data_IF_443118619829
#
_entry.id   IF_443118619829
#
_cell.length_a   1.000
_cell.length_b   1.000
_cell.length_c   1.000
_cell.angle_alpha   90.00
_cell.angle_beta   90.00
_cell.angle_gamma   90.00
#
_symmetry.space_group_name_H-M   'P 1'
#
loop_
_entity.id
_entity.type
_entity.pdbx_description
1 polymer ?
#
# COMPACT_ATOMS: atom_id res chain seq x y z
N UNK A 1 -32.27 -23.55 37.25
CA UNK A 1 -32.66 -24.37 35.95
C UNK A 1 -30.97 -23.26 34.86
N UNK A 2 -30.45 -22.88 35.63
CA UNK A 2 -29.12 -21.72 35.34
C UNK A 2 -27.87 -22.73 35.48
N UNK A 3 -27.40 -23.24 36.33
CA UNK A 3 -26.20 -24.00 36.56
C UNK A 3 -26.28 -25.55 35.20
N UNK A 4 -27.23 -25.82 34.95
CA UNK A 4 -27.25 -27.52 34.24
C UNK A 4 -27.07 -26.89 32.69
N UNK A 5 -27.66 -25.61 32.10
CA UNK A 5 -27.62 -25.05 31.07
C UNK A 5 -26.20 -24.78 30.67
N UNK A 6 -25.20 -23.80 31.94
CA UNK A 6 -24.18 -23.26 32.10
C UNK A 6 -22.91 -24.95 31.58
N UNK A 7 -23.49 -25.69 32.68
CA UNK A 7 -22.46 -26.99 32.08
C UNK A 7 -22.49 -27.79 30.85
N UNK A 8 -23.88 -27.49 30.29
CA UNK A 8 -23.86 -28.51 28.93
C UNK A 8 -23.16 -27.56 27.85
N UNK A 9 -22.95 -25.98 27.78
CA UNK A 9 -22.47 -25.45 27.56
C UNK A 9 -20.95 -25.05 27.43
N UNK A 10 -20.81 -25.41 28.69
CA UNK A 10 -19.14 -25.55 28.61
C UNK A 10 -18.23 -26.52 27.83
N UNK A 11 -18.74 -27.35 28.01
CA UNK A 11 -18.39 -28.55 27.34
C UNK A 11 -18.40 -28.89 25.81
N UNK A 12 -17.03 -28.60 25.09
CA UNK A 12 -17.54 -29.23 23.37
C UNK A 12 -18.13 -30.64 23.60
N UNK A 13 -17.60 -31.80 24.13
CA UNK A 13 -18.63 -32.56 23.83
C UNK A 13 -20.35 -32.85 24.04
N UNK A 14 -20.38 -31.60 25.22
CA UNK A 14 -21.93 -31.89 25.44
C UNK A 14 -22.43 -31.07 24.51
N UNK A 15 -21.90 -29.82 23.88
CA UNK A 15 -22.40 -28.83 22.86
C UNK A 15 -22.93 -29.78 21.51
N UNK A 16 -22.20 -30.78 21.12
CA UNK A 16 -21.98 -31.73 19.95
C UNK A 16 -23.21 -32.73 20.01
N UNK A 17 -23.70 -33.14 21.11
CA UNK A 17 -24.90 -33.50 21.39
C UNK A 17 -25.88 -33.01 21.03
N UNK A 18 -26.11 -31.37 21.23
CA UNK A 18 -27.52 -30.79 21.60
C UNK A 18 -28.28 -30.80 19.84
N UNK A 19 -29.26 -30.64 19.70
CA UNK A 19 -30.09 -30.41 18.46
C UNK A 19 -29.73 -29.39 17.60
N UNK A 20 -29.49 -29.97 15.86
CA UNK A 20 -28.85 -28.61 15.03
C UNK A 20 -30.33 -27.83 15.03
N UNK A 21 -29.68 -26.58 14.78
CA UNK A 21 -30.86 -25.55 14.36
C UNK A 21 -31.33 -24.91 15.78
N UNK A 22 -31.22 -25.34 17.07
CA UNK A 22 -31.64 -24.91 18.14
C UNK A 22 -31.02 -24.16 18.49
N UNK A 23 -31.34 -22.86 19.44
CA UNK A 23 -30.72 -21.99 20.27
C UNK A 23 -30.19 -22.37 22.21
N UNK A 24 -29.91 -22.88 22.37
CA UNK A 24 -29.42 -22.85 23.72
C UNK A 24 -28.96 -21.56 24.50
N UNK A 25 -29.47 -20.99 25.83
CA UNK A 25 -28.83 -19.42 25.86
C UNK A 25 -28.78 -20.39 27.52
N UNK A 26 -27.51 -19.55 27.71
CA UNK A 26 -27.10 -19.21 29.47
C UNK A 26 -27.67 -17.93 29.43
N UNK A 27 -27.89 -17.87 30.80
CA UNK A 27 -28.07 -16.12 31.77
C UNK A 27 -26.74 -15.76 32.06
N UNK A 28 -25.84 -14.26 31.34
CA UNK A 28 -24.94 -14.06 32.03
C UNK A 28 -24.96 -12.74 33.23
N UNK A 29 -26.34 -12.07 33.06
CA UNK A 29 -26.76 -11.31 34.36
C UNK A 29 -28.18 -11.07 33.42
N UNK A 30 -28.77 -9.82 34.21
CA UNK A 30 -29.91 -9.15 34.05
C UNK A 30 -29.82 -8.62 33.10
N UNK A 31 -30.69 -9.20 32.08
CA UNK A 31 -30.67 -9.03 30.62
C UNK A 31 -30.42 -9.47 29.36
N UNK A 32 -28.95 -10.00 29.81
CA UNK A 32 -27.58 -10.52 29.08
C UNK A 32 -28.11 -12.27 29.23
N UNK A 33 -27.85 -12.74 27.49
CA UNK A 33 -27.62 -14.11 27.81
C UNK A 33 -26.61 -14.61 26.66
N UNK A 34 -25.68 -15.37 26.82
CA UNK A 34 -24.89 -16.36 25.98
C UNK A 34 -25.85 -17.22 25.21
N UNK A 35 -25.87 -17.18 23.78
CA UNK A 35 -26.79 -17.98 22.95
C UNK A 35 -25.90 -19.26 22.01
N UNK A 36 -25.73 -20.05 22.11
CA UNK A 36 -25.19 -21.30 21.39
C UNK A 36 -26.36 -21.81 20.23
N UNK A 37 -25.80 -21.83 19.58
CA UNK A 37 -26.50 -22.94 17.81
C UNK A 37 -25.42 -23.02 17.18
N UNK A 38 -26.28 -24.78 17.50
CA UNK A 38 -25.36 -25.74 16.27
C UNK A 38 -26.15 -25.78 14.89
N UNK A 39 -25.19 -25.16 14.32
CA UNK A 39 -25.36 -25.49 12.76
C UNK A 39 -25.64 -27.17 11.98
N UNK A 40 -26.18 -27.11 11.22
CA UNK A 40 -26.49 -28.24 10.46
C UNK A 40 -25.53 -28.25 9.12
N UNK A 41 -25.02 -27.16 8.04
CA UNK A 41 -24.24 -26.81 7.58
C UNK A 41 -23.24 -25.34 8.09
N UNK A 42 -21.90 -25.99 8.18
CA UNK A 42 -21.09 -24.97 8.77
C UNK A 42 -21.02 -24.66 9.61
N UNK A 43 -19.97 -23.80 10.30
CA UNK A 43 -19.63 -23.49 12.25
C UNK A 43 -20.97 -23.29 13.01
N UNK A 44 -20.62 -24.01 14.19
CA UNK A 44 -21.76 -23.35 15.53
C UNK A 44 -20.88 -22.13 16.05
N UNK A 45 -22.45 -21.61 16.39
CA UNK A 45 -22.13 -20.03 16.05
C UNK A 45 -22.25 -19.50 17.80
N UNK A 46 -21.72 -18.36 18.43
CA UNK A 46 -21.94 -18.13 19.88
C UNK A 46 -22.64 -16.51 19.44
N UNK A 47 -23.27 -16.35 19.97
CA UNK A 47 -24.12 -14.77 20.15
C UNK A 47 -24.58 -14.45 21.41
N UNK A 48 -24.72 -13.04 21.80
CA UNK A 48 -25.16 -12.50 22.76
C UNK A 48 -26.68 -12.06 22.53
N UNK A 49 -27.12 -12.42 23.20
CA UNK A 49 -28.73 -12.03 23.42
C UNK A 49 -28.60 -10.64 24.40
N UNK A 50 -29.35 -10.26 24.26
CA UNK A 50 -29.43 -8.44 24.80
C UNK A 50 -31.20 -7.49 25.10
N UNK A 51 -31.48 -8.06 26.41
CA UNK A 51 -33.08 -6.78 26.24
C UNK A 51 -32.75 -5.90 26.85
N UNK A 52 -33.30 -4.60 26.51
CA UNK A 52 -33.10 -3.26 26.78
C UNK A 52 -34.60 -3.24 27.66
N UNK A 53 -34.06 -1.98 28.49
CA UNK A 53 -35.21 -1.07 29.65
C UNK A 53 -36.02 -1.46 28.97
N UNK A 54 -36.58 -1.05 27.71
CA UNK A 54 -37.60 -0.89 26.97
C UNK A 54 -38.59 -2.63 26.33
N UNK A 55 -37.88 -3.42 26.95
CA UNK A 55 -38.38 -4.68 26.51
C UNK A 55 -38.03 -5.65 24.98
N UNK A 56 -37.13 -4.48 24.13
CA UNK A 56 -36.47 -5.03 23.01
C UNK A 56 -35.14 -6.24 23.16
N UNK A 57 -35.91 -7.17 22.06
CA UNK A 57 -34.59 -8.29 22.49
C UNK A 57 -33.58 -8.55 21.23
N UNK A 58 -32.17 -7.71 21.15
CA UNK A 58 -31.28 -7.71 20.18
C UNK A 58 -30.27 -8.91 20.35
N UNK A 59 -29.77 -9.63 19.49
CA UNK A 59 -29.07 -10.56 19.13
C UNK A 59 -28.29 -10.73 18.35
N UNK A 60 -26.57 -10.50 18.78
CA UNK A 60 -25.30 -10.10 18.53
C UNK A 60 -24.87 -11.32 17.98
N UNK A 61 -24.37 -11.81 17.24
CA UNK A 61 -23.21 -12.88 17.17
C UNK A 61 -21.87 -12.17 17.08
N UNK A 62 -21.40 -13.10 18.13
CA UNK A 62 -19.75 -12.72 18.64
C UNK A 62 -18.80 -13.86 17.60
N UNK A 63 -18.96 -14.63 17.68
CA UNK A 63 -17.74 -15.68 16.34
C UNK A 63 -18.39 -17.08 16.15
N UNK A 64 -17.74 -17.89 16.04
CA UNK A 64 -17.78 -19.44 15.78
C UNK A 64 -17.29 -19.80 16.91
N UNK A 65 -18.48 -21.31 17.59
CA UNK A 65 -18.05 -22.08 18.42
C UNK A 65 -16.29 -22.98 17.65
N UNK A 66 -15.76 -23.27 19.04
CA UNK A 66 -14.67 -23.96 19.17
C UNK A 66 -14.93 -25.95 18.92
N UNK A 67 -16.49 -25.59 18.23
CA UNK A 67 -16.76 -27.46 18.61
C UNK A 67 -15.75 -27.86 16.86
N UNK A 68 -15.35 -27.33 15.79
CA UNK A 68 -14.80 -27.92 14.53
C UNK A 68 -13.13 -27.50 15.13
N UNK A 69 -12.67 -26.64 15.50
CA UNK A 69 -11.17 -25.59 15.00
C UNK A 69 -11.44 -25.13 16.65
N UNK A 70 -9.55 -25.28 16.80
CA UNK A 70 -8.92 -24.99 18.36
C UNK A 70 -9.73 -22.84 18.23
N UNK A 71 -10.19 -22.97 19.52
CA UNK A 71 -10.15 -21.16 19.68
C UNK A 71 -9.11 -20.57 19.50
N UNK A 72 -8.87 -19.14 18.57
CA UNK A 72 -8.41 -18.52 18.28
C UNK A 72 -8.67 -16.60 18.92
N UNK A 73 -9.72 -16.41 20.14
CA UNK A 73 -9.87 -15.52 20.46
C UNK A 73 -10.35 -14.48 19.71
N UNK A 74 -10.85 -14.77 18.30
CA UNK A 74 -11.02 -13.59 17.92
C UNK A 74 -11.96 -14.12 16.69
N UNK A 75 -12.05 -15.08 16.17
CA UNK A 75 -13.19 -15.70 14.97
C UNK A 75 -13.81 -16.82 16.14
N UNK A 76 -13.14 -17.53 16.12
CA UNK A 76 -13.37 -18.92 16.46
C UNK A 76 -13.20 -18.63 18.27
N UNK A 77 -14.15 -18.97 18.97
CA UNK A 77 -13.85 -18.54 20.44
C UNK A 77 -14.74 -19.79 21.23
N UNK A 78 -13.79 -20.02 22.28
CA UNK A 78 -14.02 -21.22 23.94
C UNK A 78 -15.46 -20.28 24.42
N UNK A 79 -16.31 -21.89 25.28
CA UNK A 79 -17.20 -20.78 26.52
C UNK A 79 -16.95 -19.46 26.94
N UNK A 80 -15.89 -19.56 27.50
CA UNK A 80 -15.03 -18.98 28.58
C UNK A 80 -15.01 -17.54 27.52
N UNK A 81 -14.13 -17.69 26.71
CA UNK A 81 -13.86 -16.48 25.64
C UNK A 81 -15.26 -15.51 25.16
N UNK A 82 -15.93 -16.27 24.55
CA UNK A 82 -17.36 -16.25 24.44
C UNK A 82 -18.48 -15.39 25.63
N UNK A 83 -18.74 -15.85 26.45
CA UNK A 83 -18.72 -15.57 27.96
C UNK A 83 -18.36 -13.89 28.59
N UNK A 84 -17.22 -14.34 28.39
CA UNK A 84 -16.12 -12.94 28.09
C UNK A 84 -16.48 -11.93 27.54
N UNK A 85 -16.95 -12.07 26.30
CA UNK A 85 -17.12 -11.28 25.12
C UNK A 85 -18.35 -10.51 25.66
N UNK A 86 -19.49 -11.84 26.18
CA UNK A 86 -20.97 -11.47 25.96
C UNK A 86 -20.92 -10.47 26.95
N UNK A 87 -20.37 -10.43 28.22
CA UNK A 87 -20.04 -9.88 29.05
C UNK A 87 -19.40 -8.38 28.87
N UNK A 88 -18.86 -8.00 28.49
CA UNK A 88 -17.75 -6.73 28.03
C UNK A 88 -18.47 -6.33 26.79
N UNK A 89 -19.27 -7.15 26.58
CA UNK A 89 -20.92 -6.51 25.32
C UNK A 89 -21.90 -5.52 26.22
N UNK A 90 -22.03 -6.45 27.28
CA UNK A 90 -23.40 -5.56 28.08
C UNK A 90 -22.71 -4.33 29.22
N UNK A 91 -21.57 -3.93 29.19
CA UNK A 91 -21.12 -3.38 29.95
C UNK A 91 -20.61 -1.95 29.24
N UNK A 92 -20.30 -1.90 28.03
CA UNK A 92 -19.80 -1.49 27.29
C UNK A 92 -20.81 -0.82 25.79
N UNK A 93 -21.78 0.05 26.91
CA UNK A 93 -22.44 1.22 25.58
C UNK A 93 -22.42 2.20 26.39
N UNK A 94 -21.09 2.55 25.55
CA UNK A 94 -21.20 3.99 26.37
C UNK A 94 -20.75 4.60 24.31
N UNK A 95 -20.28 3.83 23.48
CA UNK A 95 -19.86 4.26 21.85
C UNK A 95 -20.49 3.51 20.70
N UNK A 96 -21.51 2.45 20.77
CA UNK A 96 -21.66 1.42 19.84
C UNK A 96 -23.11 1.79 19.17
N UNK A 97 -23.38 3.28 18.27
CA UNK A 97 -23.56 3.17 17.03
C UNK A 97 -24.91 2.04 17.26
N UNK A 98 -26.23 1.85 17.16
CA UNK A 98 -27.03 0.79 16.68
C UNK A 98 -26.98 0.64 15.13
N UNK A 99 -26.87 -0.31 15.08
CA UNK A 99 -26.76 -0.88 13.12
C UNK A 99 -27.04 -0.27 12.63
N UNK A 100 -26.43 0.08 11.53
CA UNK A 100 -27.50 1.57 10.37
C UNK A 100 -27.76 2.94 10.81
N UNK A 101 -27.29 3.11 11.99
CA UNK A 101 -27.04 4.66 12.44
C UNK A 101 -25.84 5.71 12.20
N UNK A 102 -24.40 5.05 12.03
CA UNK A 102 -23.36 5.31 11.93
C UNK A 102 -23.65 6.19 10.68
N UNK A 103 -22.90 7.75 10.93
CA UNK A 103 -22.33 8.78 9.64
C UNK A 103 -21.23 8.05 9.18
N UNK A 104 -21.30 8.43 8.00
CA UNK A 104 -19.56 8.53 7.48
C UNK A 104 -18.13 8.92 8.16
N UNK A 105 -18.63 10.39 8.73
CA UNK A 105 -17.66 10.85 9.58
C UNK A 105 -17.55 9.83 11.09
N UNK A 106 -18.15 9.47 11.37
CA UNK A 106 -18.28 8.15 12.78
C UNK A 106 -17.42 6.97 11.72
N UNK A 107 -17.29 6.75 10.64
CA UNK A 107 -17.01 5.57 10.39
C UNK A 107 -15.71 6.07 10.01
N UNK A 108 -15.41 7.30 9.38
CA UNK A 108 -13.79 7.36 9.17
C UNK A 108 -12.90 7.69 10.75
N UNK A 109 -13.85 8.49 12.00
CA UNK A 109 -12.91 8.34 13.12
C UNK A 109 -12.75 7.01 13.72
N UNK A 110 -13.47 6.30 13.55
CA UNK A 110 -13.54 4.62 13.80
C UNK A 110 -12.37 4.20 13.40
N UNK A 111 -12.04 4.20 12.05
CA UNK A 111 -11.39 3.64 10.96
C UNK A 111 -9.78 4.45 11.41
N UNK A 112 -9.96 5.10 11.27
CA UNK A 112 -8.69 6.40 11.65
C UNK A 112 -8.12 5.89 12.53
N UNK A 113 -8.96 5.66 14.15
CA UNK A 113 -8.13 5.15 15.02
C UNK A 113 -7.51 4.07 15.59
N UNK A 114 -8.07 3.00 14.34
CA UNK A 114 -7.59 1.81 14.35
C UNK A 114 -6.37 2.01 12.71
N UNK A 115 -6.86 2.83 12.14
CA UNK A 115 -5.25 2.47 10.93
C UNK A 115 -4.21 3.07 11.76
N UNK A 116 -4.38 4.25 12.82
CA UNK A 116 -2.79 4.86 13.14
C UNK A 116 -2.77 3.65 13.96
N UNK A 117 -3.61 2.68 14.59
CA UNK A 117 -2.42 1.24 15.04
C UNK A 117 -2.29 0.73 14.64
N UNK A 118 -2.55 0.08 13.41
CA UNK A 118 -2.26 -0.63 12.69
C UNK A 118 -1.25 -0.55 11.10
N UNK A 119 -1.62 0.52 10.58
CA UNK A 119 -0.84 0.85 8.87
C UNK A 119 -0.01 2.55 9.27
N UNK A 120 0.94 2.11 8.37
CA UNK A 120 1.94 3.31 7.78
C UNK A 120 1.31 4.34 6.96
N UNK A 121 1.49 5.44 6.44
CA UNK A 121 0.95 6.20 5.54
C UNK A 121 -0.57 7.11 6.10
N UNK A 122 -0.23 7.31 7.69
CA UNK A 122 -1.54 8.04 8.23
C UNK A 122 -1.84 9.53 7.39
N UNK A 123 -0.96 10.26 7.34
CA UNK A 123 -1.22 11.72 6.63
C UNK A 123 -1.96 11.26 5.13
N UNK A 124 -1.11 10.56 3.95
CA UNK A 124 -2.05 10.14 3.31
C UNK A 124 -3.64 10.13 3.41
N UNK A 125 -4.05 9.07 4.43
CA UNK A 125 -4.86 8.91 4.31
C UNK A 125 -6.11 10.47 4.62
N UNK A 126 -5.30 10.17 6.24
CA UNK A 126 -6.11 12.18 6.43
C UNK A 126 -6.35 12.99 5.25
N UNK A 127 -5.72 13.26 4.69
CA UNK A 127 -5.67 14.10 3.47
C UNK A 127 -6.93 13.58 2.53
N UNK A 128 -6.93 12.50 2.07
CA UNK A 128 -7.91 12.06 1.36
C UNK A 128 -9.14 12.14 1.94
N UNK A 129 -9.61 11.84 3.32
CA UNK A 129 -10.84 12.13 4.33
C UNK A 129 -11.12 13.57 4.45
N UNK A 130 -9.80 14.10 4.59
CA UNK A 130 -10.46 15.72 5.32
C UNK A 130 -10.73 16.50 3.82
N UNK A 131 -9.93 16.59 2.62
CA UNK A 131 -10.10 17.48 1.76
C UNK A 131 -11.16 16.66 0.44
N UNK A 132 -11.80 15.30 0.57
CA UNK A 132 -12.26 14.69 -0.45
C UNK A 132 -13.59 14.54 0.11
N UNK A 133 -13.43 13.47 1.41
CA UNK A 133 -14.57 12.35 1.58
C UNK A 133 -15.53 13.23 2.42
N UNK A 134 -15.04 13.47 3.62
CA UNK A 134 -15.76 14.53 4.21
C UNK A 134 -16.67 15.53 4.27
N UNK A 135 -16.29 16.66 3.39
CA UNK A 135 -17.14 18.02 2.85
C UNK A 135 -18.21 17.24 1.94
N UNK A 136 -18.37 15.81 1.16
CA UNK A 136 -19.35 15.25 0.33
C UNK A 136 -20.02 14.24 1.37
N UNK A 137 -19.40 13.43 1.85
CA UNK A 137 -20.30 12.37 2.64
C UNK A 137 -20.17 12.28 4.33
N UNK A 138 -19.49 13.49 5.19
CA UNK A 138 -19.01 13.29 6.38
C UNK A 138 -20.37 12.94 7.10
N UNK A 139 -21.68 13.88 6.84
CA UNK A 139 -22.80 13.98 7.29
C UNK A 139 -23.99 13.12 7.34
N UNK A 140 -23.57 12.22 6.02
CA UNK A 140 -24.16 11.18 5.47
C UNK A 140 -24.50 9.58 6.50
N UNK A 141 -25.54 9.01 6.10
CA UNK A 141 -25.74 7.76 6.87
C UNK A 141 -25.23 6.82 6.23
N UNK A 142 -24.07 5.80 6.66
CA UNK A 142 -23.75 4.82 5.67
C UNK A 142 -24.54 4.28 4.89
N UNK A 143 -25.77 3.82 5.58
CA UNK A 143 -26.78 2.82 4.52
C UNK A 143 -27.19 3.81 3.63
N UNK A 144 -27.70 4.95 3.65
CA UNK A 144 -27.68 5.69 2.74
C UNK A 144 -27.37 6.12 1.51
N UNK A 145 -25.64 5.58 1.57
CA UNK A 145 -25.11 5.58 0.19
C UNK A 145 -25.49 4.87 -0.81
N UNK A 146 -25.36 5.16 -1.89
CA UNK A 146 -26.06 4.28 -2.76
C UNK A 146 -25.11 4.57 -4.61
N UNK A 147 -24.41 3.41 -5.30
CA UNK A 147 -23.53 3.14 -5.80
C UNK A 147 -23.39 4.26 -6.99
N UNK A 148 -24.64 4.49 -7.42
CA UNK A 148 -24.41 5.88 -8.13
C UNK A 148 -23.90 7.09 -7.50
N UNK A 149 -24.40 7.66 -6.54
CA UNK A 149 -23.21 8.58 -5.93
C UNK A 149 -22.21 8.49 -5.94
N UNK A 150 -21.64 7.35 -5.40
CA UNK A 150 -20.26 6.77 -5.03
C UNK A 150 -19.63 6.88 -6.77
N UNK A 151 -20.13 6.16 -7.80
CA UNK A 151 -20.11 6.74 -9.11
C UNK A 151 -19.77 7.95 -9.43
N UNK A 152 -20.65 9.30 -9.46
CA UNK A 152 -20.80 10.25 -9.49
C UNK A 152 -19.36 10.93 -9.18
N UNK A 153 -19.06 10.68 -7.80
CA UNK A 153 -17.78 11.10 -7.16
C UNK A 153 -16.62 10.88 -7.61
N UNK A 154 -16.62 9.36 -7.66
CA UNK A 154 -15.54 9.03 -8.54
C UNK A 154 -14.90 9.92 -10.19
N UNK A 155 -16.28 9.44 -10.63
CA UNK A 155 -15.95 10.26 -12.01
C UNK A 155 -16.00 11.51 -11.75
N UNK A 156 -16.22 12.95 -11.47
CA UNK A 156 -16.43 14.20 -10.89
C UNK A 156 -15.00 14.09 -10.46
N UNK A 157 -14.44 13.73 -9.25
CA UNK A 157 -12.70 13.91 -9.14
C UNK A 157 -11.65 13.22 -10.35
N UNK A 158 -12.13 13.04 -11.48
CA UNK A 158 -11.40 12.03 -12.26
C UNK A 158 -11.45 13.17 -13.56
N UNK A 159 -12.43 14.06 -13.23
CA UNK A 159 -12.14 15.06 -14.28
C UNK A 159 -11.93 16.88 -13.74
N UNK A 160 -12.37 16.66 -12.76
CA UNK A 160 -12.38 18.33 -11.96
C UNK A 160 -10.74 18.35 -11.89
N UNK A 161 -9.90 19.80 -12.36
CA UNK A 161 -8.84 19.99 -11.68
C UNK A 161 -8.59 19.53 -10.14
N UNK A 162 -7.40 19.52 -10.39
CA UNK A 162 -6.61 18.77 -8.86
C UNK A 162 -6.37 20.24 -8.02
N UNK A 163 -6.73 20.34 -6.99
CA UNK A 163 -6.21 21.00 -5.73
C UNK A 163 -5.04 21.05 -5.46
N UNK A 164 -4.45 22.36 -5.13
CA UNK A 164 -3.36 22.54 -4.73
C UNK A 164 -2.90 22.88 -3.52
N UNK A 165 -1.63 22.77 -2.84
CA UNK A 165 -1.80 23.27 -1.70
C UNK A 165 -1.68 24.52 -1.60
N UNK A 166 -2.64 25.12 -0.90
CA UNK A 166 -3.09 26.62 -0.21
C UNK A 166 -2.55 27.00 1.00
N UNK A 167 -1.89 28.18 1.08
CA UNK A 167 -1.74 28.81 2.32
C UNK A 167 -3.11 28.87 3.04
N UNK A 168 -3.04 28.81 4.40
CA UNK A 168 -3.96 28.75 5.17
C UNK A 168 -4.46 30.41 4.90
N UNK A 169 -3.91 31.39 4.89
CA UNK A 169 -4.20 32.66 4.32
C UNK A 169 -4.57 32.99 3.54
N UNK A 170 -4.89 32.29 2.25
CA UNK A 170 -5.45 32.65 0.68
C UNK A 170 -6.66 32.52 1.15
N UNK A 171 -7.26 34.04 0.62
CA UNK A 171 -9.20 33.91 -0.12
C UNK A 171 -9.52 32.54 -0.87
N UNK A 172 -8.85 32.53 -1.36
CA UNK A 172 -9.38 30.99 -2.80
C UNK A 172 -8.02 29.63 -2.58
N UNK A 173 -8.63 28.91 -3.09
CA UNK A 173 -7.87 27.65 -3.20
C UNK A 173 -6.85 27.80 -4.29
N UNK A 174 -5.75 26.95 -4.01
CA UNK A 174 -5.04 26.88 -5.90
C UNK A 174 -5.21 25.87 -6.00
N UNK A 175 -5.75 25.79 -7.51
CA UNK A 175 -6.06 24.63 -7.89
C UNK A 175 -5.37 24.64 -9.77
N UNK A 176 -4.88 23.46 -9.97
CA UNK A 176 -3.86 23.13 -11.34
C UNK A 176 -4.79 23.44 -12.48
N UNK A 177 -4.43 23.04 -13.49
CA UNK A 177 -4.98 22.97 -14.88
C UNK A 177 -5.68 21.54 -14.75
N UNK A 178 -6.69 22.09 -15.96
CA UNK A 178 -7.93 21.15 -16.22
C UNK A 178 -7.08 19.73 -16.82
N UNK A 179 -7.36 18.60 -16.41
CA UNK A 179 -7.04 17.34 -17.16
C UNK A 179 -7.46 17.13 -18.93
N UNK A 180 -6.70 18.19 -19.31
CA UNK A 180 -7.18 18.27 -21.11
C UNK A 180 -6.30 17.21 -21.76
N UNK A 181 -4.84 16.58 -21.59
CA UNK A 181 -4.90 15.57 -22.26
C UNK A 181 -4.85 14.09 -21.33
N UNK A 182 -4.36 13.55 -22.04
CA UNK A 182 -4.53 11.86 -22.14
C UNK A 182 -4.20 11.65 -20.83
N UNK A 183 -2.93 12.03 -20.31
CA UNK A 183 -2.03 11.49 -20.05
C UNK A 183 -2.41 12.63 -18.16
N UNK A 184 -3.15 13.55 -17.97
CA UNK A 184 -3.46 14.40 -17.26
C UNK A 184 -4.78 13.84 -16.82
N UNK A 185 -5.62 13.30 -17.82
CA UNK A 185 -6.82 12.29 -17.20
C UNK A 185 -6.22 11.18 -16.45
N UNK A 186 -6.17 10.59 -17.33
CA UNK A 186 -5.06 8.99 -16.57
C UNK A 186 -4.81 9.72 -15.06
N UNK A 187 -3.54 10.19 -14.54
CA UNK A 187 -3.50 10.94 -13.40
C UNK A 187 -4.37 11.17 -12.42
N UNK A 188 -5.34 11.85 -12.94
CA UNK A 188 -6.48 12.05 -12.12
C UNK A 188 -7.64 10.69 -12.02
N UNK A 189 -7.74 9.62 -12.70
CA UNK A 189 -8.71 8.57 -12.61
C UNK A 189 -7.87 7.74 -11.76
N UNK A 190 -6.19 8.13 -11.23
CA UNK A 190 -5.17 7.20 -10.58
C UNK A 190 -5.89 7.94 -8.94
N UNK A 191 -5.95 9.55 -9.12
CA UNK A 191 -6.14 10.09 -7.67
C UNK A 191 -7.46 9.72 -7.28
N UNK A 192 -8.48 9.97 -8.47
CA UNK A 192 -9.60 9.20 -7.96
C UNK A 192 -9.81 7.84 -6.87
N UNK A 193 -9.08 6.99 -7.73
CA UNK A 193 -9.17 5.39 -7.43
C UNK A 193 -8.47 5.79 -6.30
N UNK A 194 -7.55 6.14 -5.74
CA UNK A 194 -6.72 6.35 -4.13
C UNK A 194 -7.64 6.45 -3.45
N UNK A 195 -8.69 8.00 -3.38
CA UNK A 195 -9.23 8.57 -2.42
C UNK A 195 -10.49 7.59 -2.81
N UNK A 196 -11.20 7.23 -3.73
CA UNK A 196 -12.45 6.03 -3.51
C UNK A 196 -11.49 4.62 -2.72
N UNK A 197 -10.89 4.54 -3.03
CA UNK A 197 -10.09 2.94 -2.12
C UNK A 197 -9.96 3.64 -0.28
N UNK A 198 -9.55 4.95 0.03
CA UNK A 198 -9.64 5.22 1.26
C UNK A 198 -10.97 5.15 1.83
N UNK A 199 -12.65 5.87 0.88
CA UNK A 199 -14.10 5.58 1.17
C UNK A 199 -14.35 4.17 1.77
N UNK A 200 -14.06 3.42 0.44
CA UNK A 200 -14.46 1.75 0.53
C UNK A 200 -13.43 1.16 1.62
N UNK A 201 -12.38 1.26 1.92
CA UNK A 201 -11.35 0.64 3.20
C UNK A 201 -12.40 1.27 4.62
N UNK A 202 -12.74 2.41 4.47
CA UNK A 202 -13.67 2.37 6.05
C UNK A 202 -15.03 1.91 5.98
N UNK A 203 -15.66 1.95 5.11
CA UNK A 203 -16.75 1.35 5.12
C UNK A 203 -16.98 0.04 4.64
N UNK A 204 -15.88 -0.93 3.97
CA UNK A 204 -15.47 -1.94 4.46
C UNK A 204 -15.37 -2.22 5.87
N UNK A 205 -14.54 -1.65 6.68
CA UNK A 205 -14.31 -1.68 8.21
C UNK A 205 -15.61 -1.43 8.77
N UNK A 206 -16.38 -0.76 8.87
CA UNK A 206 -17.72 -0.46 9.08
C UNK A 206 -18.46 -1.68 9.32
N UNK A 207 -18.55 -2.10 7.94
CA UNK A 207 -19.23 -3.48 7.62
C UNK A 207 -18.27 -4.48 8.06
N UNK A 208 -17.29 -4.74 8.41
CA UNK A 208 -16.74 -6.11 9.53
C UNK A 208 -16.70 -5.91 10.59
N UNK A 209 -17.07 -4.91 11.11
CA UNK A 209 -17.43 -4.32 12.43
C UNK A 209 -18.76 -4.83 13.30
N UNK A 210 -19.53 -5.19 11.92
CA UNK A 210 -21.10 -5.25 12.37
C UNK A 210 -21.77 -4.16 12.36
N UNK A 211 -21.40 -2.88 12.20
CA UNK A 211 -22.00 -1.19 12.09
C UNK A 211 -22.56 -1.19 11.07
N UNK A 212 -22.86 -1.94 10.05
CA UNK A 212 -23.99 -1.77 8.81
C UNK A 212 -23.73 -2.96 8.41
N UNK A 213 -25.06 -3.35 7.88
CA UNK A 213 -25.81 -4.55 7.96
C UNK A 213 -25.14 -5.29 5.81
N UNK A 214 -25.05 -4.31 5.29
CA UNK A 214 -24.90 -4.50 3.78
C UNK A 214 -24.02 -3.76 2.89
N UNK A 215 -22.97 -3.98 2.44
CA UNK A 215 -21.98 -3.50 1.75
C UNK A 215 -21.81 -3.51 0.22
N UNK A 216 -23.34 -3.91 -0.02
CA UNK A 216 -23.59 -3.85 -1.55
C UNK A 216 -23.72 -2.95 -2.21
N UNK A 217 -23.90 -1.52 -1.81
CA UNK A 217 -23.92 -0.08 -2.81
C UNK A 217 -22.00 0.04 -2.81
N UNK A 218 -21.15 0.10 -2.40
CA UNK A 218 -19.98 0.53 -2.57
C UNK A 218 -19.14 -1.08 -3.45
N UNK A 219 -19.52 -2.19 -3.25
CA UNK A 219 -19.07 -3.17 -4.06
C UNK A 219 -19.62 -2.81 -5.48
N UNK A 220 -20.44 -2.76 -5.74
CA UNK A 220 -21.08 -2.01 -7.17
C UNK A 220 -20.20 -1.57 -7.73
N UNK A 221 -19.48 -0.19 -7.03
CA UNK A 221 -19.03 0.85 -7.59
C UNK A 221 -17.16 0.09 -8.49
N UNK A 222 -16.64 0.58 -9.61
CA UNK A 222 -15.97 -0.06 -10.16
C UNK A 222 -14.87 1.01 -10.18
N UNK A 223 -13.78 0.79 -9.65
CA UNK A 223 -12.81 2.03 -10.10
C UNK A 223 -12.25 2.25 -11.56
N UNK A 224 -12.07 3.12 -12.21
CA UNK A 224 -11.71 3.58 -13.36
C UNK A 224 -10.76 2.47 -13.44
N UNK A 225 -10.39 1.77 -15.19
CA UNK A 225 -9.38 1.00 -15.74
C UNK A 225 -8.49 1.35 -16.32
N UNK A 226 -7.19 0.80 -16.02
CA UNK A 226 -5.86 1.33 -16.81
C UNK A 226 -5.39 2.46 -15.82
N UNK A 227 -6.47 3.18 -15.21
CA UNK A 227 -5.82 4.57 -14.35
C UNK A 227 -3.77 4.77 -13.89
N UNK A 228 -3.62 2.80 -13.55
CA UNK A 228 -2.14 3.15 -12.74
C UNK A 228 -1.26 2.16 -14.36
N UNK A 229 -1.77 2.54 -15.02
CA UNK A 229 -0.23 2.36 -16.45
C UNK A 229 0.83 2.81 -15.50
N UNK A 230 1.79 1.64 -16.19
CA UNK A 230 3.19 2.51 -15.41
C UNK A 230 3.89 3.29 -16.54
N UNK A 231 4.16 4.68 -16.54
CA UNK A 231 4.59 5.50 -16.73
C UNK A 231 6.19 5.14 -16.81
N UNK A 232 6.68 4.23 -18.13
CA UNK A 232 8.24 3.77 -18.44
C UNK A 232 9.01 4.69 -18.78
N UNK A 233 9.17 5.57 -18.17
CA UNK A 233 10.08 7.03 -18.91
C UNK A 233 11.38 7.06 -18.32
N UNK A 234 12.37 6.54 -18.48
CA UNK A 234 14.11 6.34 -18.26
C UNK A 234 14.63 7.50 -18.86
N UNK A 235 15.86 7.79 -18.53
CA UNK A 235 17.03 8.30 -19.15
C UNK A 235 17.99 7.68 -20.28
N UNK A 236 17.93 7.82 -21.76
CA UNK A 236 19.37 7.39 -21.90
C UNK A 236 20.67 7.55 -21.18
N UNK A 237 21.69 7.05 -21.77
CA UNK A 237 23.14 7.63 -21.19
C UNK A 237 23.30 9.05 -21.51
N UNK A 238 23.19 9.62 -22.66
CA UNK A 238 23.69 10.97 -23.12
C UNK A 238 22.78 11.42 -22.00
N UNK A 239 20.86 11.43 -21.60
CA UNK A 239 20.57 12.25 -21.22
C UNK A 239 21.19 12.42 -19.85
N UNK A 240 21.43 11.10 -18.81
CA UNK A 240 21.99 10.84 -17.53
C UNK A 240 23.27 11.56 -17.58
N UNK A 241 24.02 11.62 -18.33
CA UNK A 241 25.08 12.82 -18.46
C UNK A 241 25.04 14.13 -18.71
N UNK A 242 24.16 14.98 -19.15
CA UNK A 242 23.63 16.09 -19.61
C UNK A 242 23.22 16.12 -18.15
N UNK A 243 22.44 15.73 -17.56
CA UNK A 243 21.76 15.93 -15.86
C UNK A 243 22.97 15.54 -14.99
N UNK A 244 23.68 15.00 -14.70
CA UNK A 244 24.53 14.91 -13.46
C UNK A 244 25.13 16.67 -14.18
N UNK A 245 25.85 16.70 -15.33
CA UNK A 245 26.69 18.23 -15.36
C UNK A 245 25.51 19.14 -15.25
N UNK A 246 24.34 19.34 -15.53
CA UNK A 246 23.66 20.62 -15.61
C UNK A 246 23.31 20.39 -13.91
N UNK A 247 23.35 19.15 -12.72
CA UNK A 247 23.59 19.72 -11.29
C UNK A 247 23.81 20.40 -10.43
N UNK A 248 23.67 21.32 -9.34
CA UNK A 248 24.72 21.98 -8.54
C UNK A 248 25.11 20.62 -7.45
N UNK A 249 26.07 20.90 -6.58
CA UNK A 249 26.88 20.32 -6.14
C UNK A 249 25.94 19.06 -4.98
N UNK A 250 25.36 19.31 -4.76
CA UNK A 250 24.73 18.74 -3.37
C UNK A 250 23.89 17.60 -4.05
N UNK A 251 23.34 18.10 -5.31
CA UNK A 251 21.74 17.56 -5.78
C UNK A 251 22.87 16.32 -6.82
N UNK A 252 23.98 16.94 -7.43
CA UNK A 252 24.82 15.99 -8.12
C UNK A 252 25.41 14.63 -7.61
N UNK A 253 25.83 14.73 -6.30
CA UNK A 253 25.95 13.52 -5.42
C UNK A 253 24.72 12.61 -5.30
N UNK A 254 23.18 13.06 -5.45
CA UNK A 254 22.08 12.11 -4.92
C UNK A 254 21.45 12.09 -6.40
N UNK A 255 21.92 12.49 -7.20
CA UNK A 255 21.62 12.04 -8.97
C UNK A 255 22.43 10.91 -8.74
N UNK A 256 24.10 11.14 -8.87
CA UNK A 256 25.25 10.24 -9.32
C UNK A 256 24.95 8.74 -8.46
N UNK A 257 24.57 8.74 -6.95
CA UNK A 257 24.39 8.13 -5.88
C UNK A 257 22.99 7.11 -6.47
N UNK A 258 21.84 7.85 -6.78
CA UNK A 258 20.46 6.91 -7.35
C UNK A 258 21.05 6.47 -8.30
N UNK A 259 21.48 6.75 -9.55
CA UNK A 259 22.26 6.18 -11.05
C UNK A 259 23.09 4.95 -10.55
N UNK A 260 23.71 4.88 -9.55
CA UNK A 260 24.69 3.90 -8.97
C UNK A 260 23.92 2.75 -8.34
N UNK A 261 23.24 2.87 -7.63
CA UNK A 261 22.24 1.53 -6.73
C UNK A 261 21.34 1.56 -6.94
N UNK A 262 20.51 2.28 -8.03
CA UNK A 262 18.86 2.34 -7.76
C UNK A 262 18.24 2.72 -6.69
N UNK A 263 18.81 3.00 -5.48
CA UNK A 263 18.28 3.51 -4.24
C UNK A 263 17.02 4.60 -4.78
N UNK A 264 16.02 4.20 -3.72
CA UNK A 264 14.61 5.04 -3.35
C UNK A 264 15.64 6.44 -2.89
N UNK A 265 14.97 7.75 -3.58
CA UNK A 265 15.31 8.79 -2.11
C UNK A 265 15.50 8.72 -1.33
N UNK A 266 14.31 8.27 -0.30
CA UNK A 266 14.46 7.63 0.82
C UNK A 266 15.17 7.11 1.38
N UNK A 267 16.02 6.21 0.80
CA UNK A 267 16.84 5.13 0.86
C UNK A 267 18.32 5.65 1.24
N UNK A 268 18.54 6.68 -0.31
CA UNK A 268 19.75 7.63 0.00
C UNK A 268 19.86 8.48 1.04
N UNK A 269 19.20 8.96 1.66
CA UNK A 269 19.03 9.67 2.70
C UNK A 269 18.97 9.27 3.52
N UNK A 270 19.18 8.57 4.23
CA UNK A 270 19.34 7.26 5.23
C UNK A 270 20.75 6.78 5.34
N UNK A 271 21.47 6.78 4.14
CA UNK A 271 22.61 5.66 4.47
C UNK A 271 23.91 6.91 4.57
N UNK A 272 24.40 5.73 5.36
CA UNK A 272 25.55 6.28 6.45
C UNK A 272 26.98 6.10 5.68
N UNK A 273 28.29 6.91 6.29
CA UNK A 273 29.39 6.01 5.60
C UNK A 273 29.47 4.64 6.12
N UNK A 274 29.37 3.94 7.25
CA UNK A 274 29.31 3.09 7.65
C UNK A 274 28.44 2.01 6.57
N UNK A 275 27.94 2.50 6.37
CA UNK A 275 26.81 1.53 5.41
C UNK A 275 27.72 0.77 3.99
N UNK A 276 28.70 1.43 3.97
CA UNK A 276 30.03 1.36 2.64
C UNK A 276 30.88 0.55 2.99
N UNK A 277 31.09 -0.64 2.30
CA UNK A 277 32.30 -1.74 2.27
C UNK A 277 33.07 -1.14 1.40
N UNK A 278 34.71 -0.20 1.52
CA UNK A 278 35.46 -0.34 0.62
C UNK A 278 36.14 -1.41 0.03
N UNK A 279 36.31 -2.59 0.81
CA UNK A 279 36.98 -3.94 0.45
C UNK A 279 36.10 -4.14 -0.46
N UNK A 280 34.59 -4.35 -0.42
CA UNK A 280 34.04 -5.43 -0.88
C UNK A 280 33.52 -4.85 -2.46
N UNK A 281 33.22 -3.18 -2.17
CA UNK A 281 32.83 -2.33 -3.17
C UNK A 281 30.98 -1.90 -2.99
N UNK A 282 30.43 -3.03 -1.70
CA UNK A 282 29.22 -3.22 -1.41
C UNK A 282 28.59 -1.81 -0.40
N UNK A 283 27.47 -1.72 -1.11
CA UNK A 283 26.76 -0.44 -0.19
C UNK A 283 25.36 -1.16 0.05
N UNK A 284 25.42 -1.26 1.48
CA UNK A 284 24.53 -1.66 2.19
C UNK A 284 23.30 -0.54 2.42
N UNK A 285 22.08 -1.37 1.97
CA UNK A 285 20.98 0.20 1.62
C UNK A 285 19.69 -0.58 2.57
N UNK A 286 19.62 0.43 4.03
CA UNK A 286 19.12 0.26 4.77
C UNK A 286 17.06 -0.51 4.56
N UNK A 287 16.74 -1.21 5.32
CA UNK A 287 15.17 -1.31 5.15
C UNK A 287 14.48 0.16 5.08
N UNK A 288 13.12 0.26 4.22
CA UNK A 288 12.51 1.51 4.27
C UNK A 288 11.11 0.91 4.67
N UNK A 289 10.39 1.40 3.43
CA UNK A 289 8.78 0.96 3.89
C UNK A 289 8.98 -0.77 3.39
N UNK A 290 9.55 -1.48 2.23
CA UNK A 290 9.74 -2.94 2.54
C UNK A 290 10.56 -3.44 3.45
N UNK A 291 10.26 -4.83 4.34
CA UNK A 291 11.00 -4.88 5.18
C UNK A 291 12.17 -5.60 5.19
N UNK A 292 12.64 -5.49 3.56
CA UNK A 292 14.22 -6.48 3.66
C UNK A 292 15.78 -5.45 3.21
N UNK A 293 16.27 -5.40 3.73
CA UNK A 293 17.59 -4.38 3.36
C UNK A 293 18.25 -5.42 2.28
N UNK A 294 19.24 -4.47 1.80
CA UNK A 294 20.15 -5.14 0.75
C UNK A 294 21.41 -4.89 0.13
N UNK A 295 22.27 -5.44 0.27
CA UNK A 295 23.42 -4.92 -0.63
C UNK A 295 23.63 -4.95 -1.73
N UNK A 296 23.87 -3.59 -2.56
CA UNK A 296 24.18 -3.66 -4.21
C UNK A 296 25.42 -3.34 -4.13
N UNK A 297 26.49 -4.27 -5.14
CA UNK A 297 27.60 -4.03 -5.66
C UNK A 297 27.74 -2.92 -6.39
N UNK A 298 28.68 -1.67 -6.26
CA UNK A 298 28.95 -0.30 -7.39
C UNK A 298 29.61 -0.87 -7.99
N UNK A 299 29.79 -0.18 -9.56
CA UNK A 299 30.32 0.15 -10.78
C UNK A 299 31.70 0.54 -10.12
N UNK A 300 32.33 0.67 -11.06
CA UNK A 300 33.80 1.88 -10.79
C UNK A 300 33.55 2.81 -10.80
N UNK A 301 32.26 3.38 -11.16
CA UNK A 301 32.26 5.28 -10.95
C UNK A 301 31.29 5.36 -9.72
N UNK A 302 30.23 4.72 -9.34
CA UNK A 302 29.59 4.29 -7.94
C UNK A 302 30.62 4.13 -6.91
N UNK A 303 31.83 3.36 -6.99
CA UNK A 303 32.71 3.20 -5.81
C UNK A 303 33.83 4.59 -6.01
N UNK A 304 33.92 4.90 -7.25
CA UNK A 304 34.76 6.17 -7.17
C UNK A 304 33.91 7.21 -6.19
N UNK A 305 33.03 7.48 -6.25
CA UNK A 305 31.97 8.39 -5.86
C UNK A 305 32.01 8.14 -4.57
N UNK A 306 31.59 6.91 -3.84
CA UNK A 306 31.39 6.67 -2.92
C UNK A 306 32.85 6.78 -1.55
N UNK A 307 33.66 6.36 -2.45
CA UNK A 307 35.14 6.33 -1.36
C UNK A 307 35.30 7.75 -1.42
N UNK A 308 35.27 9.12 -2.46
CA UNK A 308 35.63 10.31 -2.69
C UNK A 308 34.54 11.18 -0.97
N UNK A 309 33.36 10.59 -1.29
CA UNK A 309 31.97 11.26 -0.16
C UNK A 309 32.31 10.79 1.16
N UNK A 310 32.82 9.06 1.27
CA UNK A 310 33.20 8.88 3.27
C UNK A 310 34.63 9.34 3.17
N UNK A 311 35.42 9.86 2.30
CA UNK A 311 36.65 9.65 3.26
C UNK A 311 36.68 10.94 4.29
N UNK A 312 37.20 10.12 5.30
CA UNK A 312 37.66 11.38 6.49
C UNK A 312 36.68 11.65 7.30
N UNK A 313 35.49 10.88 6.92
CA UNK A 313 34.36 11.12 7.39
C UNK A 313 34.19 9.83 8.51
N UNK A 314 33.19 10.15 9.60
CA UNK A 314 32.43 9.18 10.80
C UNK A 314 31.85 7.90 10.08
N UNK A 315 31.54 6.89 10.51
CA UNK A 315 30.60 6.01 9.96
C UNK A 315 29.35 6.44 10.37
N UNK A 316 28.87 6.90 10.81
CA UNK A 316 27.52 8.02 11.51
C UNK A 316 27.24 8.96 10.49
N UNK A 317 28.54 9.61 10.13
CA UNK A 317 27.99 10.67 8.88
C UNK A 317 27.20 10.25 7.90
N UNK A 318 26.41 10.79 7.22
CA UNK A 318 25.04 10.38 5.86
C UNK A 318 26.23 10.53 4.68
N UNK A 319 25.98 9.61 4.01
CA UNK A 319 26.72 9.88 2.76
C UNK A 319 26.35 11.48 1.85
N UNK A 320 25.21 11.43 1.62
CA UNK A 320 24.49 12.58 0.73
C UNK A 320 24.16 13.93 1.66
N UNK A 321 25.05 14.69 2.35
CA UNK A 321 24.06 15.59 3.04
C UNK A 321 23.12 16.33 2.39
N UNK A 322 22.84 17.53 2.64
CA UNK A 322 22.86 19.17 1.83
C UNK A 322 23.98 20.34 2.73
N UNK A 323 24.85 19.97 2.18
CA UNK A 323 26.10 21.00 3.22
C UNK A 323 25.88 20.11 4.68
N UNK A 324 25.64 20.86 6.22
CA UNK A 324 25.50 20.48 7.24
C UNK A 324 24.52 20.03 7.69
N UNK A 325 23.21 19.28 6.63
CA UNK A 325 21.94 18.94 7.11
C UNK A 325 21.41 17.86 6.43
N UNK A 326 20.45 17.21 6.76
CA UNK A 326 19.99 15.98 6.36
C UNK A 326 19.04 16.96 5.44
N UNK A 327 18.53 16.04 3.67
CA UNK A 327 17.77 17.03 2.93
C UNK A 327 16.01 16.39 3.63
N UNK A 328 15.46 16.98 3.68
CA UNK A 328 13.93 16.83 4.00
C UNK A 328 12.96 16.46 2.20
N UNK A 329 12.00 15.76 3.11
CA UNK A 329 10.59 15.52 2.14
C UNK A 329 10.83 16.18 1.17
N UNK A 330 11.30 15.73 -0.16
CA UNK A 330 10.56 16.84 -1.28
C UNK A 330 11.51 18.37 -1.82
N UNK A 331 12.68 18.64 -0.78
CA UNK A 331 13.27 19.08 -1.31
C UNK A 331 14.35 19.14 -2.65
N UNK A 332 14.23 17.90 -3.26
CA UNK A 332 15.60 17.92 -4.08
C UNK A 332 14.36 17.89 -4.97
N UNK A 333 13.29 18.65 -5.59
CA UNK A 333 12.33 18.43 -6.66
C UNK A 333 12.86 19.20 -7.28
N UNK A 334 12.70 20.98 -7.01
CA UNK A 334 13.14 22.07 -7.40
C UNK A 334 14.34 21.75 -8.30
N UNK A 335 15.91 21.78 -7.57
CA UNK A 335 17.09 21.89 -8.11
C UNK A 335 16.65 20.63 -9.06
N UNK A 336 16.43 19.41 -8.79
CA UNK A 336 16.40 18.30 -10.07
C UNK A 336 15.37 18.82 -11.21
N UNK A 337 14.15 20.18 -10.79
CA UNK A 337 13.89 20.25 -12.06
C UNK A 337 14.06 21.19 -12.64
N UNK A 338 15.21 22.20 -12.44
CA UNK A 338 15.98 23.40 -12.73
C UNK A 338 17.13 22.70 -13.35
N UNK A 339 17.80 21.23 -13.13
CA UNK A 339 18.61 20.66 -13.89
C UNK A 339 18.02 20.19 -15.02
N UNK A 340 17.09 19.36 -14.85
CA UNK A 340 16.16 19.05 -15.97
C UNK A 340 16.27 19.65 -17.26
N UNK A 341 15.44 21.16 -16.85
CA UNK A 341 15.31 22.22 -17.74
C UNK A 341 16.98 22.86 -18.69
N UNK A 342 17.90 22.44 -17.95
CA UNK A 342 19.27 23.21 -17.86
C UNK A 342 19.70 22.35 -19.18
N UNK A 343 19.68 20.99 -18.58
CA UNK A 343 19.69 19.97 -19.48
C UNK A 343 18.89 19.14 -20.44
N UNK A 344 18.28 19.91 -20.95
CA UNK A 344 17.27 20.12 -22.03
C UNK A 344 16.30 18.59 -21.99
N UNK A 345 16.00 18.23 -20.93
CA UNK A 345 15.32 16.94 -20.42
C UNK A 345 13.65 17.40 -20.45
N UNK A 346 13.11 16.69 -21.78
CA UNK A 346 12.01 16.96 -21.61
C UNK A 346 10.93 15.20 -22.20
N UNK A 347 9.93 15.42 -21.26
CA UNK A 347 9.19 15.83 -20.22
C UNK A 347 10.59 15.94 -18.75
N UNK A 348 10.74 16.63 -17.92
CA UNK A 348 11.46 16.35 -16.66
C UNK A 348 11.22 15.39 -15.74
N UNK A 349 11.75 14.77 -15.55
CA UNK A 349 11.86 13.73 -14.55
C UNK A 349 11.67 13.57 -13.21
N UNK A 350 11.21 13.27 -12.22
CA UNK A 350 11.22 13.12 -11.05
C UNK A 350 12.52 12.30 -10.17
N UNK A 351 12.56 12.18 -8.66
CA UNK A 351 13.92 11.44 -8.45
C UNK A 351 13.47 9.98 -8.95
N UNK A 352 12.26 9.57 -8.75
CA UNK A 352 12.17 7.98 -8.99
C UNK A 352 12.25 7.60 -10.19
N UNK A 353 12.15 8.56 -11.47
CA UNK A 353 12.71 7.78 -12.52
C UNK A 353 14.30 8.10 -12.88
N UNK A 354 14.78 7.92 -11.95
CA UNK A 354 16.18 7.65 -11.95
C UNK A 354 16.44 6.34 -11.03
N UNK A 355 15.77 5.50 -10.29
CA UNK A 355 15.81 4.15 -10.35
C UNK A 355 15.27 3.58 -11.28
N UNK A 356 14.21 3.85 -12.17
CA UNK A 356 13.75 3.38 -13.70
C UNK A 356 14.42 3.60 -14.41
N UNK A 357 15.83 4.66 -14.49
CA UNK A 357 16.61 4.24 -15.31
C UNK A 357 18.02 3.44 -14.50
N UNK A 358 18.17 3.40 -14.24
CA UNK A 358 19.10 1.99 -13.64
C UNK A 358 18.74 0.97 -13.66
N UNK A 359 17.28 0.56 -13.51
CA UNK A 359 16.94 -0.82 -13.87
C UNK A 359 16.32 -0.92 -15.23
N UNK A 360 16.28 -0.14 -15.84
CA UNK A 360 16.29 -0.02 -17.16
C UNK A 360 17.38 -0.03 -18.05
N UNK A 361 18.47 -0.09 -17.76
CA UNK A 361 19.81 0.29 -18.60
C UNK A 361 20.36 -1.11 -17.96
N UNK A 362 20.00 -1.28 -16.84
CA UNK A 362 20.02 -3.01 -16.77
C UNK A 362 19.07 -3.94 -17.84
N UNK A 363 17.91 -3.86 -17.35
CA UNK A 363 17.37 -4.63 -18.81
C UNK A 363 17.95 -4.82 -19.97
N UNK A 364 18.09 -3.48 -21.01
CA UNK A 364 18.80 -3.75 -22.16
C UNK A 364 19.96 -3.98 -22.30
N UNK A 365 20.55 -4.25 -21.31
CA UNK A 365 22.13 -4.95 -21.08
C UNK A 365 22.12 -6.58 -21.40
N UNK A 366 20.77 -6.97 -21.10
CA UNK A 366 20.63 -8.78 -20.69
C UNK A 366 20.56 -8.73 -19.49
N UNK A 367 20.44 -8.40 -18.62
CA UNK A 367 20.38 -8.82 -16.88
C UNK A 367 18.98 -8.69 -16.74
N UNK A 368 19.15 -10.17 -16.21
CA UNK A 368 17.63 -11.08 -15.54
C UNK A 368 16.61 -10.09 -14.42
N UNK A 369 15.36 -10.35 -15.08
CA UNK A 369 14.72 -9.38 -14.26
C UNK A 369 14.36 -9.67 -12.48
N UNK A 370 15.13 -11.10 -11.93
CA UNK A 370 15.33 -11.32 -10.91
C UNK A 370 16.63 -10.58 -10.03
N UNK A 371 17.60 -10.88 -10.89
CA UNK A 371 18.47 -10.08 -10.35
C UNK A 371 18.10 -8.72 -10.13
N UNK A 372 17.65 -7.93 -11.80
CA UNK A 372 16.92 -6.61 -10.93
C UNK A 372 16.26 -6.31 -10.20
N UNK A 373 15.28 -7.27 -9.50
CA UNK A 373 14.45 -6.76 -8.38
C UNK A 373 14.82 -6.92 -7.12
N UNK A 374 16.33 -8.06 -7.19
CA UNK A 374 17.34 -8.28 -6.09
C UNK A 374 17.68 -7.20 -5.63
N UNK A 375 18.18 -6.20 -7.01
CA UNK A 375 19.44 -4.82 -6.68
C UNK A 375 18.29 -3.54 -6.52
N UNK A 376 16.76 -3.78 -6.93
CA UNK A 376 16.08 -3.13 -6.80
C UNK A 376 15.22 -2.68 -5.18
N UNK A 377 15.16 -4.50 -4.15
CA UNK A 377 14.78 -4.29 -3.18
C UNK A 377 13.16 -4.53 -3.40
N UNK A 378 12.83 -5.37 -4.49
CA UNK A 378 11.35 -5.48 -4.32
C UNK A 378 10.49 -7.03 -4.15
N UNK A 379 9.69 -6.49 -2.65
CA UNK A 379 9.39 -7.65 -2.14
C UNK A 379 8.85 -8.82 -3.12
N UNK A 380 8.21 -8.24 -4.51
CA UNK A 380 7.20 -9.09 -5.40
C UNK A 380 8.18 -9.02 -6.53
N UNK A 381 8.41 -10.12 -7.77
CA UNK A 381 8.87 -9.59 -9.01
C UNK A 381 8.05 -9.16 -10.30
N UNK A 382 6.89 -9.39 -9.68
CA UNK A 382 5.57 -8.79 -10.42
C UNK A 382 5.66 -7.13 -10.99
N UNK A 383 6.34 -6.48 -9.65
CA UNK A 383 6.46 -4.89 -10.08
C UNK A 383 7.73 -5.10 -10.88
N UNK A 384 8.73 -5.63 -10.88
CA UNK A 384 9.53 -5.56 -11.90
C UNK A 384 9.32 -5.79 -13.11
N UNK A 385 8.84 -7.11 -13.67
CA UNK A 385 8.33 -7.68 -14.71
C UNK A 385 7.16 -6.43 -15.22
N UNK A 386 6.52 -6.05 -14.44
CA UNK A 386 5.35 -5.12 -15.27
C UNK A 386 5.78 -3.74 -15.77
N UNK A 387 7.53 -3.19 -15.08
CA UNK A 387 7.75 -2.45 -15.57
C UNK A 387 8.97 -2.80 -16.41
N UNK A 388 9.70 -3.47 -16.55
CA UNK A 388 10.93 -3.87 -17.48
C UNK A 388 10.97 -4.85 -18.49
N UNK A 389 9.70 -5.77 -18.43
CA UNK A 389 9.59 -6.90 -19.33
C UNK A 389 9.75 -6.56 -20.95
N UNK A 390 9.56 -5.43 -21.12
CA UNK A 390 9.59 -5.04 -22.43
C UNK A 390 10.71 -4.47 -22.81
N UNK A 391 11.23 -4.60 -21.75
CA UNK A 391 13.30 -4.15 -22.17
C UNK A 391 13.69 -5.54 -22.56
N UNK A 392 13.26 -6.47 -21.86
CA UNK A 392 14.31 -7.65 -21.88
C UNK A 392 14.59 -8.66 -23.30
N UNK A 393 14.51 -7.58 -23.79
CA UNK A 393 14.39 -8.58 -25.88
C UNK A 393 15.77 -8.94 -25.54
N UNK A 394 17.05 -8.31 -25.38
CA UNK A 394 18.12 -8.42 -25.48
C UNK A 394 18.71 -9.56 -24.28
N UNK A 395 17.71 -9.79 -23.28
CA UNK A 395 18.31 -11.40 -22.16
C UNK A 395 17.53 -12.32 -23.43
N UNK A 396 16.67 -12.28 -23.93
CA UNK A 396 15.50 -13.40 -24.77
C UNK A 396 17.11 -13.79 -25.89
N UNK A 397 17.27 -12.88 -26.65
CA UNK A 397 18.57 -13.04 -28.01
C UNK A 397 19.75 -13.69 -27.13
N UNK A 398 20.31 -13.57 -26.06
CA UNK A 398 21.38 -13.78 -24.95
C UNK A 398 21.08 -15.30 -25.04
N UNK A 399 19.41 -15.37 -24.27
CA UNK A 399 19.70 -16.87 -23.75
C UNK A 399 19.54 -17.86 -25.19
N UNK A 400 19.17 -17.53 -26.30
CA UNK A 400 18.61 -18.73 -27.18
C UNK A 400 20.10 -18.30 -27.96
N UNK A 401 21.32 -17.32 -28.33
CA UNK A 401 22.48 -17.58 -28.21
C UNK A 401 23.22 -18.57 -27.94
N UNK A 402 22.76 -18.73 -26.27
CA UNK A 402 23.63 -20.26 -25.86
C UNK A 402 23.09 -21.12 -25.81
N UNK A 403 21.88 -21.74 -27.04
CA UNK A 403 21.82 -22.81 -27.92
C UNK A 403 23.12 -23.84 -28.44
N UNK A 404 23.30 -24.83 -28.05
CA UNK A 404 23.97 -25.73 -29.27
C UNK A 404 24.10 -25.45 -30.67
N UNK A 405 24.89 -25.26 -31.57
CA UNK A 405 24.23 -25.48 -33.11
C UNK A 405 24.17 -26.48 -33.10
N UNK A 406 23.27 -27.14 -33.93
CA UNK A 406 22.65 -28.27 -34.47
C UNK A 406 23.56 -28.98 -35.37
N UNK A 407 23.54 -27.71 -36.51
CA UNK A 407 23.65 -27.52 -37.82
C UNK A 407 25.65 -27.79 -37.93
N UNK A 408 25.67 -27.71 -38.80
CA UNK A 408 27.57 -27.43 -39.29
C UNK A 408 27.35 -26.07 -39.69
N UNK A 409 28.21 -24.88 -39.72
CA UNK A 409 28.65 -23.86 -40.34
C UNK A 409 28.01 -24.48 -41.89
N UNK A 410 27.50 -23.95 -42.56
CA UNK A 410 27.36 -23.74 -44.20
C UNK A 410 28.42 -22.80 -44.40
N UNK A 411 29.52 -22.92 -45.25
CA UNK A 411 30.49 -22.39 -45.57
C UNK A 411 30.40 -21.00 -46.69
N UNK A 412 29.54 -20.24 -46.77
CA UNK A 412 29.24 -19.29 -47.41
C UNK A 412 30.83 -18.96 -48.40
N UNK A 413 30.78 -19.76 -49.84
CA UNK A 413 31.66 -19.63 -51.05
C UNK A 413 31.51 -18.78 -51.69
N UNK A 414 32.04 -17.42 -50.99
CA UNK A 414 32.25 -16.09 -51.23
C UNK A 414 32.50 -16.31 -53.46
N UNK A 415 31.79 -16.58 -54.44
CA UNK A 415 32.41 -16.60 -55.80
C UNK A 415 32.82 -15.09 -55.88
N UNK A 416 34.29 -15.20 -56.35
CA UNK A 416 34.91 -13.63 -56.54
C UNK A 416 34.02 -13.84 -57.97
N UNK A 417 33.99 -12.70 -58.37
CA UNK A 417 33.25 -12.77 -59.85
C UNK A 417 34.56 -11.48 -60.35
N UNK A 418 35.33 -12.12 -61.35
CA UNK A 418 35.72 -11.66 -62.23
C UNK A 418 35.54 -10.69 -62.94
#
# INVERSE_FOLDING_TARGET
>A
MSTETSNKLASREKRLRLKFGMRHGVALGPGVHLVYRRARTGDASWSARQRDPNGRTTLRRLGAADDATHPDGITVLSFEQAVKLARVTSDGEADTPAPNTLTVKQAADRYMTWYRAHRKGVMTTVSALRVHILPTFGHRLVVTLKAAELTAFLNKMATTAPGRRTSALAKEMNVGPAPVTDDAKRQRRSTANRVYNVLRALLNKAFTDGLVTSDTEWRRVKPHRKADAPRVRFLTKAESIRLVNACPAPVKSLVRGALATGARYGELLRMQCGDFSPDTGLLWIRPGKSDHGRHVPLNAEGLALTKQLVAGRPASALIFPRGNREWRAGEQRRPLEAACAAAKIEPAISFHELRHTYASQLAQVGVDLLTISKLLGHADTRVTSRHYAHLADQSLRNAVALLPRLLPATKTRVQAIR
#
